data_IF_989626493534
#
_entry.id   IF_989626493534
#
_cell.length_a   1.000
_cell.length_b   1.000
_cell.length_c   1.000
_cell.angle_alpha   90.00
_cell.angle_beta   90.00
_cell.angle_gamma   90.00
#
_symmetry.space_group_name_H-M   'P 1'
#
loop_
_entity.id
_entity.type
_entity.pdbx_description
1 polymer ?
#
# COMPACT_ATOMS: atom_id res chain seq x y z
N UNK A 1 -24.46 -14.46 1.38
CA UNK A 1 -23.18 -14.47 0.81
C UNK A 1 -22.40 -15.02 1.66
N UNK A 2 -21.55 -16.29 1.51
CA UNK A 2 -20.63 -16.86 2.06
C UNK A 2 -19.47 -16.48 2.31
N UNK A 3 -18.78 -16.66 3.69
CA UNK A 3 -16.97 -16.30 4.05
C UNK A 3 -16.31 -16.63 2.73
N UNK A 4 -16.26 -18.09 2.40
CA UNK A 4 -15.23 -18.69 1.41
C UNK A 4 -15.49 -18.26 0.12
N UNK A 5 -16.53 -17.33 -0.21
CA UNK A 5 -16.71 -16.60 -1.59
C UNK A 5 -16.54 -15.20 -1.69
N UNK A 6 -16.57 -14.59 -0.43
CA UNK A 6 -16.12 -13.29 -0.18
C UNK A 6 -14.46 -13.40 -0.09
N UNK A 7 -13.91 -14.41 0.43
CA UNK A 7 -12.26 -14.54 0.63
C UNK A 7 -11.65 -14.91 -0.83
N UNK A 8 -12.58 -15.41 -2.30
CA UNK A 8 -12.11 -15.73 -3.05
C UNK A 8 -12.41 -14.31 -4.27
N UNK A 9 -13.17 -13.42 -3.85
CA UNK A 9 -13.55 -12.09 -4.43
C UNK A 9 -11.80 -11.28 -4.05
N UNK A 10 -11.75 -11.41 -2.83
CA UNK A 10 -10.74 -10.42 -2.23
C UNK A 10 -9.20 -10.78 -2.42
N UNK A 11 -8.97 -11.93 -2.63
CA UNK A 11 -7.87 -12.29 -3.30
C UNK A 11 -7.87 -11.85 -4.81
N UNK A 12 -8.74 -12.55 -5.36
CA UNK A 12 -8.92 -11.36 -6.94
C UNK A 12 -8.42 -10.65 -7.40
N UNK A 13 -9.41 -9.26 -6.54
CA UNK A 13 -9.17 -8.15 -6.41
C UNK A 13 -7.82 -7.76 -6.70
N UNK A 14 -7.03 -8.35 -5.05
CA UNK A 14 -5.48 -7.85 -4.67
C UNK A 14 -4.57 -8.47 -5.76
N UNK A 15 -4.84 -10.01 -6.06
CA UNK A 15 -3.74 -9.97 -7.63
C UNK A 15 -4.10 -9.21 -8.81
N UNK A 16 -5.35 -9.00 -9.23
CA UNK A 16 -5.61 -8.11 -10.17
C UNK A 16 -4.61 -6.41 -9.89
N UNK A 17 -4.98 -5.24 -8.76
CA UNK A 17 -4.28 -4.45 -8.74
C UNK A 17 -2.61 -4.51 -8.43
N UNK A 18 -2.16 -5.52 -7.61
CA UNK A 18 -0.41 -6.12 -7.54
C UNK A 18 0.15 -6.11 -8.89
N UNK A 19 -0.44 -6.97 -10.08
CA UNK A 19 -0.46 -6.94 -11.20
C UNK A 19 -0.53 -5.89 -12.13
N UNK A 20 -1.59 -5.19 -11.63
CA UNK A 20 -1.52 -3.99 -12.68
C UNK A 20 -0.42 -2.85 -12.18
N UNK A 21 0.06 -2.65 -10.61
CA UNK A 21 0.84 -1.99 -10.39
C UNK A 21 2.43 -2.27 -10.63
N UNK A 22 2.65 -3.45 -10.18
CA UNK A 22 3.49 -4.14 -11.20
C UNK A 22 4.27 -3.61 -12.43
N UNK A 23 3.34 -3.85 -13.31
CA UNK A 23 3.44 -3.97 -14.75
C UNK A 23 3.40 -2.67 -14.92
N UNK A 24 3.16 -0.83 -13.87
CA UNK A 24 3.39 0.27 -14.08
C UNK A 24 4.77 0.88 -13.35
N UNK A 25 5.68 -0.82 -12.99
CA UNK A 25 6.52 0.37 -12.27
C UNK A 25 6.72 1.01 -10.71
N UNK A 26 5.27 0.44 -9.98
CA UNK A 26 4.67 0.63 -8.36
C UNK A 26 5.99 -0.19 -8.03
N UNK A 27 6.57 0.24 -6.36
CA UNK A 27 7.28 -0.81 -5.34
C UNK A 27 5.91 -1.27 -4.98
N UNK A 28 5.65 -2.60 -5.66
CA UNK A 28 5.03 -3.87 -5.19
C UNK A 28 5.54 -4.58 -5.08
N UNK A 29 5.10 -6.02 -4.02
CA UNK A 29 6.00 -7.07 -4.44
C UNK A 29 5.05 -8.09 -6.48
N UNK A 30 6.18 -8.60 -6.66
CA UNK A 30 6.04 -8.90 -7.53
C UNK A 30 4.89 -10.03 -7.46
N UNK A 31 4.12 -9.94 -8.47
CA UNK A 31 2.84 -10.94 -8.59
C UNK A 31 3.06 -12.61 -9.27
N UNK A 32 3.11 -13.34 -8.74
CA UNK A 32 3.44 -15.26 -9.55
C UNK A 32 2.02 -15.65 -9.45
N UNK A 33 1.23 -16.21 -8.98
CA UNK A 33 -0.35 -16.44 -9.44
C UNK A 33 -0.99 -16.45 -8.08
N UNK A 34 -2.36 -16.77 -8.78
CA UNK A 34 -3.42 -16.95 -8.08
C UNK A 34 -4.22 -18.17 -7.51
N UNK A 35 -4.78 -18.68 -6.89
CA UNK A 35 -5.66 -19.80 -6.84
C UNK A 35 -7.21 -19.68 -5.31
N UNK A 36 -8.23 -19.15 -6.42
CA UNK A 36 -9.23 -19.13 -5.41
C UNK A 36 -9.02 -18.30 -4.33
N UNK A 37 -8.50 -18.49 -3.37
CA UNK A 37 -8.56 -17.42 -2.07
C UNK A 37 -6.95 -17.03 -1.85
N UNK A 38 -6.24 -17.75 -2.26
CA UNK A 38 -4.45 -17.79 -2.00
C UNK A 38 -4.03 -17.28 -3.18
N UNK A 39 -3.03 -15.83 -3.03
CA UNK A 39 -2.46 -15.62 -3.62
C UNK A 39 -0.80 -15.59 -3.48
N UNK A 40 0.27 -15.86 -4.43
CA UNK A 40 1.79 -16.03 -4.31
C UNK A 40 2.40 -14.64 -4.99
N UNK A 41 3.12 -14.14 -4.25
CA UNK A 41 3.80 -13.03 -4.91
C UNK A 41 5.41 -13.65 -4.10
N UNK A 42 6.09 -12.50 -4.38
CA UNK A 42 7.78 -11.92 -3.86
C UNK A 42 7.52 -12.24 -2.24
N UNK A 43 8.46 -12.88 -1.90
CA UNK A 43 9.06 -12.34 -0.16
C UNK A 43 9.57 -10.90 -0.27
N UNK A 44 9.07 -9.84 0.29
CA UNK A 44 9.37 -8.45 0.39
C UNK A 44 10.81 -8.70 1.37
N UNK A 45 12.12 -8.44 1.73
CA UNK A 45 13.20 -8.49 2.71
C UNK A 45 12.67 -7.45 3.30
N UNK A 46 11.85 -7.37 4.50
CA UNK A 46 11.55 -5.85 5.06
C UNK A 46 10.85 -6.14 6.62
N UNK A 47 10.47 -5.01 6.95
CA UNK A 47 9.64 -5.18 7.79
C UNK A 47 8.13 -4.22 7.69
N UNK A 48 7.26 -4.63 8.59
CA UNK A 48 5.87 -3.58 8.43
C UNK A 48 6.44 -2.34 8.50
N UNK A 49 6.14 -0.99 8.51
CA UNK A 49 6.28 0.35 8.99
C UNK A 49 6.63 0.50 10.51
N UNK A 50 5.28 -0.83 11.12
CA UNK A 50 5.46 -0.62 12.46
C UNK A 50 6.11 -0.91 13.28
N UNK A 51 6.89 -1.85 12.63
CA UNK A 51 7.84 -2.56 13.52
C UNK A 51 9.29 -2.20 13.35
N UNK A 52 9.18 -0.57 12.54
CA UNK A 52 10.32 0.16 12.11
C UNK A 52 10.69 1.29 13.29
N UNK A 53 11.66 0.57 14.24
CA UNK A 53 12.30 1.90 15.03
C UNK A 53 12.66 2.71 14.98
N UNK A 54 13.41 3.26 13.65
CA UNK A 54 14.51 3.94 13.31
C UNK A 54 14.24 4.23 11.35
N UNK A 55 13.88 5.44 11.00
CA UNK A 55 14.71 5.78 9.57
C UNK A 55 15.34 6.84 9.49
N UNK A 56 16.02 6.17 9.11
CA UNK A 56 18.03 7.11 8.82
C UNK A 56 17.47 8.58 7.98
N UNK A 57 15.84 8.80 7.14
CA UNK A 57 15.81 9.65 6.35
C UNK A 57 14.21 9.92 6.45
N UNK A 58 13.55 10.36 7.57
CA UNK A 58 12.21 10.49 7.31
C UNK A 58 11.51 11.44 6.48
N UNK A 59 12.24 12.64 6.00
CA UNK A 59 11.55 13.51 5.27
C UNK A 59 11.54 12.78 3.66
N UNK A 60 12.40 12.16 3.33
CA UNK A 60 12.74 11.31 2.16
C UNK A 60 11.41 10.14 1.83
N UNK A 61 11.77 9.16 2.77
CA UNK A 61 10.39 8.59 3.10
C UNK A 61 8.92 9.01 3.00
N UNK A 62 8.44 9.88 3.66
CA UNK A 62 7.23 11.11 3.61
C UNK A 62 7.03 11.48 2.12
N UNK A 63 8.21 12.16 1.72
CA UNK A 63 8.06 12.62 0.00
C UNK A 63 7.89 11.53 -0.79
N UNK A 64 8.72 9.98 -0.60
CA UNK A 64 8.41 9.19 -1.42
C UNK A 64 6.66 8.31 -1.27
N UNK A 65 6.41 8.14 0.00
CA UNK A 65 4.95 7.99 0.44
C UNK A 65 3.73 8.60 0.03
N UNK A 66 4.25 9.89 0.04
CA UNK A 66 2.91 11.22 -0.74
C UNK A 66 2.90 10.96 -2.41
N UNK A 67 4.48 10.81 -3.00
CA UNK A 67 4.70 10.91 -4.26
C UNK A 67 3.81 9.59 -4.68
N UNK A 68 4.04 8.46 -3.47
CA UNK A 68 2.82 7.05 -4.24
C UNK A 68 1.80 7.40 -4.06
N UNK A 69 1.03 8.13 -3.27
CA UNK A 69 -0.65 8.07 -3.33
C UNK A 69 -0.89 9.29 -4.22
N UNK A 70 0.06 9.91 -4.85
CA UNK A 70 -0.20 11.03 -5.89
C UNK A 70 -0.32 9.80 -7.34
N UNK A 71 0.75 9.75 -7.61
CA UNK A 71 0.71 8.39 -8.29
C UNK A 71 -0.08 6.99 -8.62
N UNK A 72 -0.79 6.78 -7.61
CA UNK A 72 -1.87 6.09 -7.98
C UNK A 72 -3.34 6.99 -8.03
N UNK A 73 -3.05 8.22 -7.41
CA UNK A 73 -4.55 8.99 -8.09
C UNK A 73 -4.26 9.23 -9.16
N UNK A 74 -3.00 9.52 -9.89
CA UNK A 74 -2.86 9.89 -11.54
C UNK A 74 -3.22 8.23 -12.29
N UNK A 75 -3.06 7.46 -11.88
CA UNK A 75 -3.74 6.36 -12.60
C UNK A 75 -4.93 5.64 -12.21
N UNK A 76 -5.42 6.73 -11.49
CA UNK A 76 -7.32 6.51 -11.74
C UNK A 76 -7.64 5.74 -10.66
N UNK A 77 -6.50 5.65 -9.85
CA UNK A 77 -7.26 4.84 -8.55
C UNK A 77 -6.75 5.33 -6.78
N UNK A 78 -7.47 5.11 -6.01
CA UNK A 78 -6.82 5.42 -4.51
C UNK A 78 -6.63 3.75 -3.66
N UNK A 79 -5.03 3.81 -3.41
CA UNK A 79 -5.67 2.61 -2.19
C UNK A 79 -5.94 2.50 -1.32
N UNK A 80 -7.07 3.55 -0.82
CA UNK A 80 -8.21 3.46 0.16
C UNK A 80 -7.93 2.56 1.35
N UNK A 81 -6.85 2.85 1.92
CA UNK A 81 -6.48 1.96 3.09
C UNK A 81 -4.67 2.32 3.64
N UNK A 82 -4.51 3.13 3.19
CA UNK A 82 -2.86 3.82 3.53
C UNK A 82 -2.93 3.83 4.87
N UNK A 83 -2.26 2.55 5.37
CA UNK A 83 -1.86 2.79 6.98
C UNK A 83 -0.48 1.96 7.12
N UNK A 84 -0.03 2.29 8.42
CA UNK A 84 1.30 2.07 8.65
C UNK A 84 1.63 0.22 8.84
N UNK A 85 0.22 -0.63 8.48
CA UNK A 85 0.35 -2.09 8.41
C UNK A 85 0.83 -2.30 7.01
N UNK A 86 0.36 -1.51 5.84
CA UNK A 86 -0.05 -1.50 4.77
C UNK A 86 1.20 -1.30 3.20
N UNK A 87 2.25 -0.62 4.25
CA UNK A 87 3.70 -0.36 4.00
C UNK A 87 4.56 -1.13 4.19
N UNK A 88 5.76 -1.82 3.66
CA UNK A 88 6.65 -2.63 4.21
C UNK A 88 8.29 -1.22 3.91
N UNK A 89 9.02 -1.48 4.55
CA UNK A 89 9.79 -0.93 4.02
C UNK A 89 11.06 -1.81 4.57
N UNK A 90 11.83 -2.06 3.08
CA UNK A 90 13.39 -2.61 2.50
C UNK A 90 14.41 -2.64 3.80
N UNK A 91 15.23 -3.96 4.30
CA UNK A 91 16.29 -3.70 5.28
C UNK A 91 17.61 -2.79 4.16
N UNK A 92 17.30 -3.15 3.24
CA UNK A 92 18.42 -2.60 2.45
C UNK A 92 18.83 -0.96 2.02
N UNK A 93 17.38 -0.46 1.58
CA UNK A 93 17.42 0.85 1.42
C UNK A 93 16.52 1.55 1.85
N UNK A 94 15.68 1.08 3.07
CA UNK A 94 14.74 1.78 3.32
C UNK A 94 13.79 2.28 2.47
N UNK A 95 13.29 1.73 1.31
CA UNK A 95 12.40 2.37 0.89
C UNK A 95 10.50 1.91 0.99
N UNK A 96 9.78 2.06 0.64
CA UNK A 96 8.41 1.88 0.98
C UNK A 96 8.49 1.09 -0.30
N UNK A 97 7.72 -0.40 0.09
CA UNK A 97 6.48 -1.28 -0.67
C UNK A 97 5.13 -1.32 -0.13
N UNK A 98 4.24 -0.84 -1.10
CA UNK A 98 3.00 -0.92 -0.54
C UNK A 98 2.45 -2.71 -1.21
N UNK A 99 1.62 -3.06 0.41
CA UNK A 99 0.93 -3.93 0.10
C UNK A 99 -0.43 -4.19 0.35
N UNK A 100 -1.54 -5.19 0.29
CA UNK A 100 -2.88 -5.15 0.45
C UNK A 100 -3.96 -4.17 -0.17
N UNK A 101 -4.09 -4.62 -1.15
CA UNK A 101 -5.11 -3.85 -1.92
C UNK A 101 -6.61 -4.32 -2.71
N UNK A 102 -7.00 -5.46 -1.85
CA UNK A 102 -8.91 -5.78 -1.79
C UNK A 102 -9.34 -4.38 -1.76
N UNK A 103 -8.98 -3.03 -0.93
CA UNK A 103 -9.84 -2.28 -0.47
C UNK A 103 -9.78 -0.89 -1.81
N UNK A 104 -9.04 -0.90 -2.64
CA UNK A 104 -9.04 0.06 -3.78
C UNK A 104 -10.25 0.40 -4.38
N UNK A 105 -9.91 1.85 -4.47
CA UNK A 105 -11.01 2.22 -5.31
C UNK A 105 -10.61 2.89 -6.57
N UNK A 106 -11.31 3.52 -7.40
CA UNK A 106 -11.51 4.26 -8.38
C UNK A 106 -11.80 5.68 -8.07
N UNK A 107 -10.62 6.58 -8.41
CA UNK A 107 -10.98 8.35 -8.85
C UNK A 107 -13.01 8.65 -9.20
N UNK A 108 -12.96 7.97 -9.68
CA UNK A 108 -14.45 8.02 -10.11
C UNK A 108 -15.55 7.66 -8.68
N UNK A 109 -15.34 6.95 -7.42
CA UNK A 109 -16.08 6.85 -7.01
C UNK A 109 -16.26 7.91 -5.97
N UNK A 110 -17.99 8.31 -5.65
CA UNK A 110 -18.35 9.06 -5.29
C UNK A 110 -17.91 9.94 -3.83
N UNK A 111 -16.98 8.99 -3.18
CA UNK A 111 -16.22 9.40 -1.96
C UNK A 111 -14.83 8.49 -2.41
N UNK A 112 -14.13 9.20 -3.46
CA UNK A 112 -13.09 9.37 -3.72
C UNK A 112 -12.53 10.74 -3.22
N UNK A 113 -12.44 11.55 -2.88
CA UNK A 113 -12.00 12.50 -1.82
C UNK A 113 -11.70 12.39 -0.56
N UNK A 114 -12.79 11.91 -0.11
CA UNK A 114 -12.19 11.26 1.28
C UNK A 114 -11.61 9.89 1.61
N UNK A 115 -11.46 9.29 0.94
CA UNK A 115 -10.48 8.13 0.29
C UNK A 115 -9.12 8.41 0.17
N UNK A 116 -8.93 9.62 -0.58
CA UNK A 116 -7.39 10.04 -0.78
C UNK A 116 -7.26 11.09 0.19
N UNK A 117 -8.27 11.73 0.93
CA UNK A 117 -7.58 12.67 2.04
C UNK A 117 -7.25 12.01 3.54
N UNK A 118 -8.46 10.41 3.73
CA UNK A 118 -7.48 9.22 4.50
C UNK A 118 -6.45 8.92 4.18
N UNK A 119 -6.06 8.99 2.90
CA UNK A 119 -5.27 8.07 3.10
C UNK A 119 -3.86 8.96 2.96
N UNK A 120 -3.97 10.10 2.21
CA UNK A 120 -2.92 11.29 2.82
C UNK A 120 -2.77 12.00 4.78
N UNK A 121 -3.73 11.56 5.32
CA UNK A 121 -3.90 12.08 6.46
C UNK A 121 -3.02 10.96 7.35
N UNK A 122 -3.61 9.46 6.82
CA UNK A 122 -2.15 7.98 7.13
C UNK A 122 -1.03 8.63 6.98
N UNK A 123 -0.44 9.13 5.86
CA UNK A 123 1.17 9.46 5.99
C UNK A 123 1.85 10.65 6.91
N UNK A 124 0.92 11.34 6.69
CA UNK A 124 0.91 12.90 7.77
C UNK A 124 0.99 12.14 9.59
N UNK A 125 -0.04 11.92 9.88
CA UNK A 125 0.01 11.19 11.15
C UNK A 125 1.95 10.34 11.51
N UNK A 126 2.03 9.50 11.00
CA UNK A 126 3.35 8.83 10.68
C UNK A 126 4.09 10.13 11.23
N UNK A 127 4.75 11.28 9.75
CA UNK A 127 5.28 12.14 10.27
C UNK A 127 5.72 12.29 11.86
N UNK A 128 4.15 12.92 12.15
CA UNK A 128 4.44 13.13 13.45
C UNK A 128 4.72 12.20 14.68
N UNK A 129 4.42 11.19 14.50
CA UNK A 129 4.52 9.91 15.34
C UNK A 129 6.55 9.48 15.48
N UNK A 130 6.65 9.32 13.79
CA UNK A 130 8.40 9.25 14.11
C UNK A 130 9.15 10.28 14.58
N UNK A 131 8.76 11.60 14.29
CA UNK A 131 9.50 12.95 14.63
C UNK A 131 9.14 12.97 16.50
N UNK A 132 8.56 12.11 16.83
CA UNK A 132 8.59 12.29 18.24
C UNK A 132 9.27 11.51 19.04
N UNK A 133 9.76 10.33 18.21
CA UNK A 133 10.65 9.26 18.76
C UNK A 133 12.05 10.24 19.18
N UNK A 134 12.56 11.19 18.63
CA UNK A 134 13.69 11.82 18.46
C UNK A 134 13.18 12.95 20.19
#
# INVERSE_FOLDING_TARGET
>A
MSWLYLSRISATREYAYMKALYDRGFPVPRPVDFNRHCVIMELVDGYPLTNVAEVGNVEQLYDDLMNLIVRLGNCGVIHGDSNEFNVMITEEDQRPILIYFPQMVSTSHPNAEMYFDRDVQGVRDRKSKTVSAL
#
